data_IF_727019529521
#
_entry.id   IF_727019529521
#
_cell.length_a   1.000
_cell.length_b   1.000
_cell.length_c   1.000
_cell.angle_alpha   90.00
_cell.angle_beta   90.00
_cell.angle_gamma   90.00
#
_symmetry.space_group_name_H-M   'P 1'
#
loop_
_entity.id
_entity.type
_entity.pdbx_description
1 polymer ?
#
# COMPACT_ATOMS: atom_id res chain seq x y z
N UNK A 1 9.41 -18.61 -1.09
CA UNK A 1 10.32 -17.03 -0.96
C UNK A 1 9.24 -16.13 -1.65
N UNK A 2 8.82 -15.09 -1.53
CA UNK A 2 8.76 -14.56 -2.11
C UNK A 2 9.86 -13.91 -3.16
N UNK A 3 9.25 -13.17 -4.47
CA UNK A 3 10.05 -13.43 -5.82
C UNK A 3 10.02 -11.81 -6.15
N UNK A 4 10.88 -11.12 -5.83
CA UNK A 4 10.68 -9.75 -4.94
C UNK A 4 11.44 -9.63 -6.59
N UNK A 5 11.98 -9.52 -7.59
CA UNK A 5 12.38 -9.31 -8.49
C UNK A 5 11.36 -9.07 -9.07
N UNK A 6 10.77 -9.89 -9.51
CA UNK A 6 9.22 -9.75 -10.20
C UNK A 6 8.22 -8.60 -9.69
N UNK A 7 8.08 -8.95 -8.51
CA UNK A 7 7.68 -7.48 -7.82
C UNK A 7 7.96 -5.84 -7.84
N UNK A 8 9.35 -5.99 -7.82
CA UNK A 8 10.07 -4.71 -8.17
C UNK A 8 9.53 -4.51 -9.83
N UNK A 9 10.30 -5.27 -10.43
CA UNK A 9 9.90 -4.59 -11.86
C UNK A 9 8.40 -4.36 -11.91
N UNK A 10 7.58 -5.16 -11.79
CA UNK A 10 5.91 -4.61 -11.54
C UNK A 10 5.49 -3.19 -11.24
N UNK A 11 6.71 -2.96 -9.75
CA UNK A 11 6.43 -1.15 -9.60
C UNK A 11 6.99 -0.26 -10.21
N UNK A 12 7.87 -0.92 -10.89
CA UNK A 12 8.77 0.14 -11.72
C UNK A 12 7.83 0.25 -13.37
N UNK A 13 6.71 -0.59 -13.28
CA UNK A 13 6.18 -0.47 -14.46
C UNK A 13 5.16 0.77 -13.72
N UNK A 14 4.60 0.90 -12.51
CA UNK A 14 4.00 1.88 -12.21
C UNK A 14 4.90 3.57 -12.32
N UNK A 15 3.94 4.26 -12.94
CA UNK A 15 4.58 5.12 -13.32
C UNK A 15 4.45 6.18 -11.88
N UNK A 16 4.82 6.17 -11.12
CA UNK A 16 4.46 7.25 -9.43
C UNK A 16 4.79 8.23 -10.33
N UNK A 17 3.51 9.68 -10.49
CA UNK A 17 3.92 10.63 -10.97
C UNK A 17 2.37 11.70 -9.91
N UNK A 18 2.21 12.74 -10.07
CA UNK A 18 1.15 13.31 -9.27
C UNK A 18 0.15 12.55 -9.75
N UNK A 19 -0.15 12.46 -10.89
CA UNK A 19 -1.29 12.29 -11.13
C UNK A 19 -2.14 10.36 -10.68
N UNK A 20 -0.92 9.96 -10.59
CA UNK A 20 -0.61 8.24 -9.91
C UNK A 20 -0.71 8.42 -8.49
N UNK A 21 0.00 9.05 -7.59
CA UNK A 21 0.36 8.96 -6.24
C UNK A 21 -0.55 8.76 -5.33
N UNK A 22 -1.75 9.52 -5.68
CA UNK A 22 -3.27 9.10 -4.67
C UNK A 22 -3.63 8.05 -5.31
N UNK A 23 -3.48 7.62 -6.15
CA UNK A 23 -4.64 6.18 -6.28
C UNK A 23 -4.25 5.37 -5.65
N UNK A 24 -3.75 4.97 -4.54
CA UNK A 24 -3.25 4.33 -3.66
C UNK A 24 -4.72 4.39 -2.64
N UNK A 25 -4.60 6.13 -2.01
CA UNK A 25 -5.88 6.27 -1.43
C UNK A 25 -7.31 6.14 -1.92
N UNK A 26 -7.47 6.71 -2.61
CA UNK A 26 -8.53 6.52 -3.76
C UNK A 26 -9.06 4.88 -3.48
N UNK A 27 -8.42 4.08 -3.58
CA UNK A 27 -8.55 2.72 -3.87
C UNK A 27 -9.13 2.14 -2.34
N UNK A 28 -7.64 2.47 -1.29
CA UNK A 28 -8.42 2.43 -0.52
C UNK A 28 -9.80 2.88 0.36
N UNK A 29 -10.10 4.59 -0.04
CA UNK A 29 -11.22 5.32 1.00
C UNK A 29 -12.52 4.81 0.06
N UNK A 30 -12.28 4.07 -1.63
CA UNK A 30 -13.27 3.76 -2.61
C UNK A 30 -13.97 2.15 -1.80
N UNK A 31 -13.36 1.40 -1.72
CA UNK A 31 -13.35 -0.32 -1.00
C UNK A 31 -13.67 0.00 0.59
N UNK A 32 -13.15 0.63 0.87
CA UNK A 32 -12.56 0.76 2.77
C UNK A 32 -13.04 2.10 3.34
N UNK A 33 -14.24 2.71 2.81
CA UNK A 33 -14.63 4.30 3.45
C UNK A 33 -14.38 4.04 4.90
N UNK A 34 -14.71 3.37 5.86
CA UNK A 34 -14.40 3.46 7.10
C UNK A 34 -12.85 3.85 7.70
N UNK A 35 -11.80 3.65 6.59
CA UNK A 35 -10.63 3.82 6.92
C UNK A 35 -10.73 5.37 6.37
N UNK A 36 -11.36 6.30 5.53
CA UNK A 36 -11.33 7.40 5.34
C UNK A 36 -11.47 8.33 6.34
N UNK A 37 -12.14 8.03 7.42
CA UNK A 37 -12.83 8.58 8.29
C UNK A 37 -11.30 9.30 9.28
N UNK A 38 -10.65 8.58 9.38
CA UNK A 38 -8.75 8.36 10.24
C UNK A 38 -7.92 9.63 9.06
N UNK A 39 -8.39 9.84 8.16
CA UNK A 39 -7.98 11.21 7.24
C UNK A 39 -8.59 11.98 7.06
N UNK A 40 -9.55 12.33 7.66
CA UNK A 40 -10.62 13.57 7.69
C UNK A 40 -10.78 13.02 6.70
N UNK A 41 -11.61 12.52 5.69
CA UNK A 41 -11.40 12.36 4.12
C UNK A 41 -13.17 11.77 3.78
N UNK A 42 -14.17 11.06 4.73
CA UNK A 42 -15.13 10.54 5.06
C UNK A 42 -16.49 11.14 4.20
N UNK A 43 -16.62 12.20 4.18
CA UNK A 43 -17.16 13.12 2.80
C UNK A 43 -16.41 13.79 1.79
N UNK A 44 -15.13 13.32 1.25
CA UNK A 44 -14.78 13.69 0.21
C UNK A 44 -14.47 12.66 -1.36
N UNK A 45 -15.30 12.94 -1.86
CA UNK A 45 -15.59 11.97 -3.37
C UNK A 45 -13.84 11.44 -3.69
N UNK A 46 -13.96 10.10 -3.21
CA UNK A 46 -12.60 9.48 -4.06
C UNK A 46 -11.90 9.37 -5.07
N UNK A 47 -12.76 9.85 -6.23
CA UNK A 47 -12.40 10.42 -7.25
C UNK A 47 -11.36 12.11 -7.49
N UNK A 48 -11.49 12.49 -6.50
CA UNK A 48 -10.79 14.00 -5.92
C UNK A 48 -9.30 13.68 -5.12
N UNK A 49 -9.44 12.40 -4.77
CA UNK A 49 -8.36 12.17 -3.74
C UNK A 49 -7.04 12.42 -4.96
N UNK A 50 -6.92 11.89 -5.92
CA UNK A 50 -5.38 11.81 -6.74
C UNK A 50 -5.10 13.06 -6.59
N UNK A 51 -5.99 14.28 -6.73
CA UNK A 51 -5.76 16.05 -6.48
C UNK A 51 -5.18 16.51 -5.50
N UNK A 52 -4.94 16.02 -4.37
CA UNK A 52 -4.89 16.22 -2.96
C UNK A 52 -3.53 16.34 -3.01
N UNK A 53 -2.93 17.65 -2.65
CA UNK A 53 -1.42 17.48 -2.50
C UNK A 53 -0.88 16.73 -0.87
N UNK A 54 -2.04 16.44 -0.55
CA UNK A 54 -1.21 15.83 0.72
C UNK A 54 -1.51 13.97 0.42
N UNK A 55 -2.58 13.62 -0.12
CA UNK A 55 -2.91 12.19 -0.72
C UNK A 55 -1.45 11.89 -1.86
N UNK A 56 -1.26 12.91 -2.50
CA UNK A 56 0.33 13.13 -3.50
C UNK A 56 1.06 12.38 -2.47
N UNK A 57 1.71 13.45 -1.85
CA UNK A 57 2.60 13.49 -0.89
C UNK A 57 2.65 11.96 0.10
N UNK A 58 1.81 11.03 0.64
CA UNK A 58 2.01 9.94 1.41
C UNK A 58 1.84 8.76 0.33
N UNK A 59 1.26 8.71 -0.76
CA UNK A 59 1.09 7.68 -1.89
C UNK A 59 2.38 7.91 -2.21
N UNK A 60 3.02 8.60 -2.58
CA UNK A 60 4.71 8.87 -2.70
C UNK A 60 5.49 7.85 -1.89
N UNK A 61 4.92 7.97 -0.41
CA UNK A 61 6.01 7.13 0.26
C UNK A 61 5.56 5.88 0.18
N UNK A 62 4.53 5.41 0.40
CA UNK A 62 3.71 4.06 0.58
C UNK A 62 3.84 3.19 -0.14
N UNK A 63 3.56 4.04 -1.38
CA UNK A 63 4.41 2.61 -2.74
C UNK A 63 5.85 2.31 -2.86
N UNK A 64 6.45 2.58 -1.79
CA UNK A 64 7.88 2.39 -2.40
C UNK A 64 8.50 0.95 -1.16
N UNK A 65 7.52 0.30 -0.45
CA UNK A 65 7.14 -1.28 -0.18
C UNK A 65 8.11 -2.61 -0.14
N UNK A 66 7.55 -2.14 -1.71
CA UNK A 66 8.36 -3.53 -2.86
C UNK A 66 9.66 -3.48 -2.67
N UNK A 67 10.50 -2.63 -3.11
CA UNK A 67 11.83 -2.75 -3.30
C UNK A 67 12.31 -3.15 -1.98
N UNK A 68 11.76 -2.81 -0.88
CA UNK A 68 12.58 -3.56 0.28
C UNK A 68 12.12 -4.69 0.73
N UNK A 69 11.32 -5.20 -0.35
CA UNK A 69 11.10 -7.09 -0.05
C UNK A 69 12.06 -7.98 0.06
N UNK A 70 13.48 -7.96 -0.82
CA UNK A 70 14.27 -9.05 -1.01
C UNK A 70 15.14 -8.54 -0.05
N UNK A 71 15.14 -7.61 1.20
CA UNK A 71 15.92 -7.82 2.59
C UNK A 71 15.24 -7.88 3.46
N UNK A 72 15.07 -8.42 4.30
CA UNK A 72 14.50 -8.88 5.81
C UNK A 72 14.59 -7.34 6.73
N UNK A 73 16.23 -7.06 6.53
CA UNK A 73 16.01 -5.60 7.15
C UNK A 73 15.44 -4.58 6.50
N UNK A 74 15.62 -4.42 5.86
CA UNK A 74 14.95 -3.15 4.92
C UNK A 74 13.47 -3.69 4.82
N UNK A 75 12.94 -4.44 4.65
CA UNK A 75 11.17 -5.23 5.02
C UNK A 75 11.11 -4.33 6.08
N UNK A 76 11.76 -5.05 6.90
CA UNK A 76 10.89 -4.60 8.55
C UNK A 76 10.95 -3.10 8.68
N UNK A 77 12.02 -2.56 7.99
CA UNK A 77 12.29 -0.96 8.09
C UNK A 77 10.78 -0.44 7.19
N UNK A 78 10.61 -0.65 6.55
CA UNK A 78 9.63 -0.55 5.39
C UNK A 78 7.98 -0.43 6.24
N UNK A 79 7.79 -1.47 6.94
CA UNK A 79 6.89 -1.64 7.83
C UNK A 79 6.66 -1.09 9.14
N UNK A 80 8.11 -0.53 9.54
CA UNK A 80 7.99 -0.19 10.28
C UNK A 80 7.51 1.68 10.26
N UNK A 81 7.87 2.06 8.92
CA UNK A 81 7.45 3.69 8.10
C UNK A 81 6.11 3.71 8.15
N UNK A 82 5.32 2.20 7.20
CA UNK A 82 4.13 1.95 7.50
C UNK A 82 2.87 2.28 8.78
N UNK A 83 4.06 1.28 9.77
CA UNK A 83 2.96 1.53 10.15
C UNK A 83 3.33 2.68 11.66
N UNK A 84 4.31 3.59 11.32
CA UNK A 84 4.44 5.02 11.81
C UNK A 84 2.98 5.74 11.05
N UNK A 85 2.88 6.05 9.82
CA UNK A 85 1.28 6.44 9.15
C UNK A 85 0.58 5.77 9.90
N UNK A 86 -0.08 5.22 9.43
CA UNK A 86 -1.13 4.20 10.63
C UNK A 86 -1.18 5.03 11.81
N UNK A 87 -0.42 5.00 12.63
CA UNK A 87 0.00 5.63 14.30
C UNK A 87 -0.30 7.03 14.25
N UNK A 88 0.16 7.29 13.00
CA UNK A 88 0.39 9.05 13.23
C UNK A 88 -1.30 9.70 12.63
N UNK A 89 -1.84 9.04 11.72
CA UNK A 89 -3.40 8.98 11.49
C UNK A 89 -4.35 8.06 12.45
N UNK A 90 -3.88 7.82 13.81
CA UNK A 90 -4.45 7.11 14.31
C UNK A 90 -5.55 5.58 13.91
N UNK A 91 -4.74 5.12 12.77
CA UNK A 91 -5.84 3.88 12.45
C UNK A 91 -5.06 3.08 13.41
N UNK A 92 -5.60 1.65 13.93
CA UNK A 92 -5.27 0.62 14.22
C UNK A 92 -4.90 -0.17 13.55
N UNK A 93 -3.53 -0.81 13.88
CA UNK A 93 -3.21 -1.83 13.00
C UNK A 93 -3.31 -2.91 12.46
N UNK A 94 -4.81 -3.33 12.79
CA UNK A 94 -5.63 -4.31 12.66
C UNK A 94 -6.49 -4.01 11.20
N UNK A 95 -6.60 -3.00 11.07
CA UNK A 95 -6.99 -2.13 9.73
C UNK A 95 -5.45 -2.50 8.39
N UNK A 96 -4.81 -2.99 8.62
CA UNK A 96 -3.99 -3.00 7.88
C UNK A 96 -4.56 -4.53 6.64
N UNK A 97 -5.29 -5.08 7.55
CA UNK A 97 -5.97 -6.59 6.18
C UNK A 97 -6.68 -5.78 4.76
N UNK A 98 -7.13 -4.53 5.33
CA UNK A 98 -7.44 -3.61 3.96
C UNK A 98 -7.04 -2.98 3.28
N UNK A 99 -5.26 -3.13 3.36
CA UNK A 99 -4.03 -2.57 2.60
C UNK A 99 -4.02 -3.63 1.33
N UNK A 100 -3.89 -4.88 1.49
CA UNK A 100 -4.00 -5.61 -0.12
C UNK A 100 -4.51 -5.62 -0.96
N UNK A 101 -5.80 -4.97 -0.91
CA UNK A 101 -7.04 -5.21 -1.66
C UNK A 101 -7.08 -4.16 -2.66
N UNK A 102 -6.89 -3.05 -1.91
CA UNK A 102 -6.66 -1.43 -2.21
C UNK A 102 -5.26 -1.12 -3.09
N UNK A 103 -3.96 -1.83 -2.56
CA UNK A 103 -2.58 -1.84 -3.27
C UNK A 103 -2.58 -2.37 -4.59
N UNK A 104 -3.47 -4.02 -4.77
CA UNK A 104 -3.53 -4.48 -5.45
C UNK A 104 -4.80 -3.55 -6.73
N UNK A 105 -5.65 -3.12 -6.60
CA UNK A 105 -6.30 -2.58 -7.63
C UNK A 105 -5.41 -0.89 -7.81
N UNK A 106 -4.70 -0.46 -6.96
CA UNK A 106 -3.86 0.66 -7.57
C UNK A 106 -2.39 0.01 -8.91
N UNK A 107 -1.86 -1.21 -8.16
CA UNK A 107 -1.12 -1.49 -9.18
C UNK A 107 -1.51 -1.94 -10.02
N UNK A 108 -2.90 -3.04 -10.29
CA UNK A 108 -3.60 -3.78 -12.38
C UNK A 108 -3.90 -2.41 -12.58
N UNK A 109 -4.49 -1.16 -12.00
CA UNK A 109 -4.55 -0.20 -12.96
C UNK A 109 -3.06 0.92 -13.42
N UNK A 110 -2.52 0.82 -12.78
CA UNK A 110 -1.29 1.34 -13.23
C UNK A 110 -0.02 1.12 -13.32
N UNK A 111 0.22 -0.22 -13.33
CA UNK A 111 1.27 -0.89 -13.31
C UNK A 111 1.47 -2.02 -14.84
N UNK A 112 0.36 -1.58 -15.72
CA UNK A 112 -0.07 -1.86 -17.07
C UNK A 112 -0.82 -3.19 -17.16
N UNK A 113 -1.86 -3.59 -15.95
CA UNK A 113 -2.40 -5.02 -15.54
C UNK A 113 -1.57 -5.81 -14.81
N UNK A 114 -2.01 -6.49 -14.24
CA UNK A 114 -1.15 -7.66 -13.52
C UNK A 114 -1.94 -8.78 -13.89
N UNK A 115 -0.06 -9.64 -14.00
CA UNK A 115 -0.38 -11.22 -14.32
C UNK A 115 -0.94 -11.77 -12.61
N UNK A 116 -1.45 -12.87 -13.25
CA UNK A 116 -1.46 -13.87 -12.18
C UNK A 116 -0.71 -14.66 -11.69
N UNK A 117 0.83 -14.93 -11.93
CA UNK A 117 1.77 -14.61 -10.97
C UNK A 117 2.17 -13.71 -10.12
N UNK A 118 2.13 -12.18 -10.73
CA UNK A 118 2.10 -11.30 -10.49
C UNK A 118 1.51 -10.89 -8.71
N UNK A 119 0.09 -11.63 -9.15
CA UNK A 119 -0.48 -11.47 -8.25
C UNK A 119 -0.74 -12.51 -6.76
N UNK A 120 -0.08 -13.45 -7.49
CA UNK A 120 0.10 -14.43 -6.21
C UNK A 120 1.40 -14.18 -5.60
N UNK A 121 2.15 -13.83 -6.01
CA UNK A 121 3.73 -13.09 -5.72
C UNK A 121 3.88 -11.84 -4.44
N UNK A 122 2.41 -11.03 -4.99
CA UNK A 122 1.79 -9.90 -3.96
C UNK A 122 0.93 -10.53 -2.79
N UNK A 123 0.29 -11.12 -2.69
CA UNK A 123 -0.69 -12.03 -1.86
C UNK A 123 0.57 -12.80 -1.12
N UNK A 124 1.54 -13.54 -1.28
CA UNK A 124 2.50 -13.83 -0.73
C UNK A 124 3.44 -12.94 0.34
N UNK A 125 3.64 -12.14 -0.54
CA UNK A 125 3.86 -10.81 0.11
C UNK A 125 3.79 -10.11 1.13
N UNK A 126 2.41 -10.26 1.00
CA UNK A 126 1.45 -9.52 2.19
C UNK A 126 0.97 -10.69 3.25
N UNK A 127 1.04 -11.43 2.67
CA UNK A 127 0.85 -12.91 3.93
C UNK A 127 2.13 -13.00 4.55
N UNK A 128 3.40 -12.41 4.26
CA UNK A 128 4.15 -12.79 5.38
C UNK A 128 4.40 -11.28 5.57
N UNK A 129 3.97 -10.23 5.49
CA UNK A 129 3.93 -9.15 6.11
C UNK A 129 2.91 -9.31 7.45
N UNK A 130 1.90 -10.04 7.30
CA UNK A 130 0.92 -10.28 8.33
C UNK A 130 1.23 -11.82 9.57
N UNK A 131 2.37 -12.34 8.80
CA UNK A 131 3.06 -13.06 9.85
C UNK A 131 3.90 -12.63 10.60
N UNK A 132 4.55 -11.96 9.89
CA UNK A 132 5.90 -10.84 10.57
C UNK A 132 5.36 -9.64 11.53
N UNK A 133 4.47 -9.24 11.43
CA UNK A 133 3.86 -8.25 12.05
C UNK A 133 3.58 -9.18 13.86
N UNK A 134 2.33 -10.18 13.34
CA UNK A 134 2.10 -10.89 14.65
C UNK A 134 3.45 -11.30 15.47
N UNK A 135 4.54 -11.38 14.92
CA UNK A 135 5.33 -12.25 15.78
C UNK A 135 6.58 -10.56 16.16
N UNK A 136 5.90 -9.51 15.73
CA UNK A 136 6.79 -8.29 16.01
C UNK A 136 5.48 -7.83 17.24
N UNK A 137 4.42 -8.33 17.35
CA UNK A 137 3.56 -8.01 18.37
C UNK A 137 2.58 -6.66 18.02
N UNK A 138 2.71 -6.56 16.82
CA UNK A 138 1.97 -5.34 16.44
C UNK A 138 0.32 -5.39 15.99
N UNK A 139 0.32 -6.74 16.09
CA UNK A 139 -1.30 -7.23 16.00
C UNK A 139 -1.62 -8.23 17.18
#
# INVERSE_FOLDING_TARGET
MVNADLLQKHCQAYKLTKDTAGEYHKQLFTRHPEIAAYYNAEDIDPDSIPRSQKFIMQGQQELQLPAASADDKKFRSAMCEFKEVFSDNGIPMSEFNKVPDAFLAAMEKNAGGMSAEQKKEWQALFAKAYADMKTWGWY
#
